data_IF_067259262110
#
_entry.id   IF_067259262110
#
_cell.length_a   1.000
_cell.length_b   1.000
_cell.length_c   1.000
_cell.angle_alpha   90.00
_cell.angle_beta   90.00
_cell.angle_gamma   90.00
#
_symmetry.space_group_name_H-M   'P 1'
#
loop_
_entity.id
_entity.type
_entity.pdbx_description
1 polymer ?
#
# COMPACT_ATOMS: atom_id res chain seq x y z
N UNK A 1 13.26 -60.52 -54.39
CA UNK A 1 13.24 -59.85 -53.83
C UNK A 1 13.23 -57.89 -53.41
N UNK A 2 12.91 -57.23 -52.71
CA UNK A 2 12.87 -56.16 -52.59
C UNK A 2 13.18 -55.42 -51.44
N UNK A 3 14.45 -54.75 -51.54
CA UNK A 3 14.55 -54.37 -50.12
C UNK A 3 13.97 -53.52 -50.30
N UNK A 4 13.36 -52.86 -48.82
CA UNK A 4 13.41 -51.50 -48.29
C UNK A 4 14.55 -50.54 -47.24
N UNK A 5 15.02 -50.39 -48.19
CA UNK A 5 16.26 -49.54 -47.76
C UNK A 5 15.51 -48.25 -46.76
N UNK A 6 15.33 -48.47 -45.48
CA UNK A 6 14.64 -47.38 -44.39
C UNK A 6 15.72 -46.66 -44.28
N UNK A 7 15.93 -45.19 -44.86
CA UNK A 7 16.83 -44.57 -44.69
C UNK A 7 16.78 -43.64 -43.34
N UNK A 8 17.92 -43.72 -42.64
CA UNK A 8 18.27 -43.14 -41.08
C UNK A 8 17.16 -41.45 -41.16
N UNK A 9 16.17 -41.70 -40.15
CA UNK A 9 15.53 -40.34 -40.22
C UNK A 9 16.62 -39.31 -39.24
N UNK A 10 16.58 -38.51 -39.86
CA UNK A 10 17.52 -37.00 -39.39
C UNK A 10 16.96 -36.29 -37.73
N UNK A 11 16.13 -37.35 -37.13
CA UNK A 11 15.43 -37.16 -35.79
C UNK A 11 16.48 -36.56 -34.83
N UNK A 12 17.75 -36.28 -35.21
CA UNK A 12 18.82 -35.69 -34.20
C UNK A 12 19.02 -33.95 -34.45
N UNK A 13 18.91 -33.72 -35.48
CA UNK A 13 19.16 -32.13 -35.95
C UNK A 13 17.30 -31.43 -35.40
N UNK A 14 16.43 -32.06 -35.50
CA UNK A 14 15.30 -31.67 -34.62
C UNK A 14 15.31 -31.52 -33.47
N UNK A 15 15.85 -32.74 -32.76
CA UNK A 15 15.52 -32.81 -31.75
C UNK A 15 16.51 -31.62 -30.93
N UNK A 16 17.95 -31.44 -31.59
CA UNK A 16 18.78 -30.39 -30.89
C UNK A 16 18.49 -29.01 -31.23
N UNK A 17 17.33 -28.94 -32.77
CA UNK A 17 17.25 -27.76 -32.06
C UNK A 17 15.88 -27.08 -31.33
N UNK A 18 14.86 -28.33 -31.19
CA UNK A 18 14.34 -28.35 -29.97
C UNK A 18 14.63 -28.11 -28.90
N UNK A 19 15.47 -28.85 -28.17
CA UNK A 19 16.50 -28.58 -27.12
C UNK A 19 16.64 -26.91 -27.21
N UNK A 20 17.40 -26.76 -28.19
CA UNK A 20 17.50 -25.19 -27.85
C UNK A 20 16.61 -24.36 -27.53
N UNK A 21 15.73 -24.43 -28.31
CA UNK A 21 14.67 -23.17 -28.42
C UNK A 21 14.06 -23.48 -27.03
N UNK A 22 14.22 -24.53 -26.14
CA UNK A 22 13.62 -24.72 -25.29
C UNK A 22 14.68 -24.27 -24.04
N UNK A 23 15.57 -23.93 -24.34
CA UNK A 23 16.78 -23.40 -23.14
C UNK A 23 16.56 -22.19 -23.60
N UNK A 24 16.65 -21.72 -24.69
CA UNK A 24 16.24 -19.94 -25.09
C UNK A 24 15.00 -19.72 -24.37
N UNK A 25 13.57 -20.84 -24.63
CA UNK A 25 12.70 -20.05 -23.59
C UNK A 25 12.86 -19.73 -22.29
N UNK A 26 13.37 -21.04 -21.26
CA UNK A 26 13.78 -20.94 -20.40
C UNK A 26 14.59 -19.56 -19.47
N UNK A 27 15.89 -19.49 -20.61
CA UNK A 27 16.50 -18.35 -20.30
C UNK A 27 15.66 -16.52 -20.36
N UNK A 28 14.66 -16.77 -21.93
CA UNK A 28 13.91 -15.35 -21.63
C UNK A 28 12.91 -15.57 -20.34
N UNK A 29 12.33 -16.27 -19.63
CA UNK A 29 11.07 -16.74 -18.79
C UNK A 29 12.09 -16.22 -17.60
N UNK A 30 13.10 -16.71 -17.06
CA UNK A 30 14.42 -16.51 -15.92
C UNK A 30 14.50 -15.04 -16.20
N UNK A 31 14.70 -14.40 -16.81
CA UNK A 31 14.81 -12.81 -17.41
C UNK A 31 13.75 -11.97 -16.73
N UNK A 32 12.48 -12.35 -17.09
CA UNK A 32 11.19 -12.08 -17.02
C UNK A 32 10.87 -11.99 -15.87
N UNK A 33 11.15 -13.20 -14.86
CA UNK A 33 11.28 -13.50 -13.49
C UNK A 33 12.03 -12.30 -12.42
N UNK A 34 13.34 -12.36 -12.93
CA UNK A 34 13.99 -11.61 -12.47
C UNK A 34 13.64 -10.00 -12.28
N UNK A 35 12.78 -9.60 -13.56
CA UNK A 35 12.03 -8.14 -13.38
C UNK A 35 11.16 -7.83 -12.63
N UNK A 36 10.24 -9.00 -12.64
CA UNK A 36 9.06 -9.15 -11.77
C UNK A 36 9.43 -8.82 -10.20
N UNK A 37 10.64 -9.92 -10.31
CA UNK A 37 11.22 -10.07 -8.57
C UNK A 37 11.72 -8.42 -8.54
N UNK A 38 12.55 -7.48 -9.27
CA UNK A 38 12.79 -6.06 -9.30
C UNK A 38 11.33 -5.30 -8.71
N UNK A 39 10.16 -5.44 -9.60
CA UNK A 39 9.41 -4.16 -9.53
C UNK A 39 8.52 -4.83 -8.06
N UNK A 40 8.83 -5.81 -7.84
CA UNK A 40 7.80 -6.38 -6.59
C UNK A 40 8.80 -5.85 -5.49
N UNK A 41 9.99 -6.03 -5.51
CA UNK A 41 10.94 -5.33 -4.06
C UNK A 41 10.52 -3.48 -3.89
N UNK A 42 10.70 -3.17 -5.31
CA UNK A 42 10.17 -1.64 -4.89
C UNK A 42 8.76 -1.18 -4.61
N UNK A 43 7.71 -1.81 -4.94
CA UNK A 43 6.40 -1.87 -4.95
C UNK A 43 6.36 -1.97 -3.47
N UNK A 44 7.12 -3.27 -2.54
CA UNK A 44 6.87 -3.57 -0.91
C UNK A 44 7.69 -2.42 -0.73
N UNK A 45 9.07 -1.86 -1.28
CA UNK A 45 9.62 -0.56 -0.59
C UNK A 45 8.84 0.59 -0.33
N UNK A 46 7.94 0.54 -1.41
CA UNK A 46 7.08 2.25 -1.54
C UNK A 46 5.96 1.85 -0.34
N UNK A 47 5.25 0.55 -0.31
CA UNK A 47 4.05 0.24 0.36
C UNK A 47 4.62 0.12 1.86
N UNK A 48 6.12 -0.08 2.25
CA UNK A 48 6.64 -0.05 3.34
C UNK A 48 7.04 1.02 4.20
N UNK A 49 7.16 2.33 3.43
CA UNK A 49 7.54 3.50 3.62
C UNK A 49 5.88 4.46 3.74
N UNK A 50 4.86 4.19 3.03
CA UNK A 50 3.80 4.16 3.17
C UNK A 50 3.21 4.11 4.44
N UNK A 51 3.56 2.75 4.95
CA UNK A 51 3.20 2.58 5.90
C UNK A 51 3.59 2.81 7.38
N UNK A 52 5.54 2.93 7.21
CA UNK A 52 6.11 3.66 8.26
C UNK A 52 5.19 5.26 8.49
N UNK A 53 5.13 5.63 7.40
CA UNK A 53 4.76 7.03 7.67
C UNK A 53 3.30 7.37 8.25
N UNK A 54 2.55 6.33 7.88
CA UNK A 54 0.99 6.26 8.34
C UNK A 54 1.21 5.92 9.73
N UNK A 55 2.01 4.83 9.81
CA UNK A 55 2.31 5.10 11.61
C UNK A 55 2.35 5.86 12.67
N UNK A 56 3.84 6.30 11.92
CA UNK A 56 4.37 7.80 12.54
C UNK A 56 2.78 8.87 12.77
N UNK A 57 2.47 9.18 11.84
CA UNK A 57 1.08 10.19 12.02
C UNK A 57 0.05 9.34 12.89
N UNK A 58 -0.12 8.02 13.16
CA UNK A 58 -1.03 7.51 13.73
C UNK A 58 -1.01 7.45 14.72
N UNK A 59 0.64 7.28 15.28
CA UNK A 59 1.30 7.40 16.81
C UNK A 59 1.06 9.07 17.05
N UNK A 60 1.78 10.11 16.43
CA UNK A 60 1.40 11.37 16.88
C UNK A 60 -0.02 11.52 16.69
N UNK A 61 -1.02 10.94 16.34
CA UNK A 61 -2.18 11.56 16.15
C UNK A 61 -2.69 11.25 18.01
N UNK A 62 -2.36 9.68 17.70
CA UNK A 62 -2.90 9.05 19.48
C UNK A 62 -2.29 9.72 20.39
N UNK A 63 -0.54 10.10 20.16
CA UNK A 63 0.18 10.58 21.53
C UNK A 63 -0.83 12.28 21.40
N UNK A 64 -1.02 12.67 20.34
CA UNK A 64 -2.12 14.14 20.45
C UNK A 64 -3.19 14.03 21.10
N UNK A 65 -3.52 12.69 21.08
CA UNK A 65 -5.19 12.39 21.89
C UNK A 65 -4.79 12.21 23.29
N UNK A 66 -4.19 11.25 23.79
CA UNK A 66 -3.56 10.82 25.26
C UNK A 66 -3.07 11.97 25.86
N UNK A 67 -2.07 13.04 25.35
CA UNK A 67 -1.39 14.18 26.14
C UNK A 67 -2.33 15.24 26.04
N UNK A 68 -3.47 15.16 25.42
CA UNK A 68 -4.82 16.22 25.41
C UNK A 68 -5.41 16.45 26.39
N UNK A 69 -4.95 16.81 27.73
CA UNK A 69 -5.60 18.07 28.30
C UNK A 69 -6.62 18.89 27.45
N UNK A 70 -5.86 19.28 26.07
CA UNK A 70 -6.79 20.31 24.41
C UNK A 70 -7.99 18.93 24.07
N UNK A 71 -8.50 17.87 24.25
CA UNK A 71 -9.60 16.88 23.89
C UNK A 71 -10.63 17.56 24.77
N UNK A 72 -10.60 17.14 26.04
CA UNK A 72 -11.28 18.19 27.00
C UNK A 72 -11.44 19.81 26.99
N UNK A 73 -10.33 20.23 26.84
CA UNK A 73 -10.97 21.67 26.34
C UNK A 73 -11.55 22.09 24.74
N UNK A 74 -10.91 20.89 24.40
CA UNK A 74 -11.58 21.44 22.72
C UNK A 74 -13.31 20.92 22.59
N UNK A 75 -13.22 19.88 23.17
CA UNK A 75 -15.02 19.47 23.21
C UNK A 75 -15.57 20.43 24.60
N UNK A 76 -14.94 20.97 25.22
CA UNK A 76 -15.67 22.14 25.64
C UNK A 76 -15.91 23.61 24.88
N UNK A 77 -14.99 23.52 24.33
CA UNK A 77 -14.98 25.21 23.37
C UNK A 77 -15.95 24.84 22.13
N UNK A 78 -16.14 23.21 21.93
CA UNK A 78 -17.34 23.25 20.91
C UNK A 78 -18.51 23.32 21.63
N UNK A 79 -18.87 23.16 22.84
CA UNK A 79 -19.80 22.29 23.87
C UNK A 79 -20.45 24.02 23.87
N UNK A 80 -19.16 24.98 24.73
CA UNK A 80 -19.89 26.39 24.32
C UNK A 80 -20.19 27.33 22.82
N UNK A 81 -19.31 27.18 21.83
CA UNK A 81 -19.63 28.00 20.91
C UNK A 81 -20.84 27.61 19.99
N UNK A 82 -20.74 25.63 19.69
CA UNK A 82 -21.78 25.51 18.59
C UNK A 82 -23.07 25.03 19.10
N UNK A 83 -22.98 24.45 20.53
CA UNK A 83 -23.95 23.87 21.35
C UNK A 83 -25.24 24.74 22.45
N UNK A 84 -24.43 25.41 22.61
CA UNK A 84 -24.54 26.48 23.82
C UNK A 84 -24.44 25.99 25.42
N UNK A 85 -24.12 24.97 25.62
CA UNK A 85 -23.75 24.60 26.58
C UNK A 85 -22.65 24.72 27.43
N UNK A 86 -23.67 25.00 28.52
CA UNK A 86 -22.31 25.40 30.19
C UNK A 86 -22.29 24.11 31.15
N UNK A 87 -21.60 24.48 32.14
CA UNK A 87 -21.39 23.71 33.04
C UNK A 87 -22.55 23.44 33.92
N UNK A 88 -23.06 22.33 34.70
CA UNK A 88 -23.82 22.29 35.74
C UNK A 88 -23.90 23.45 37.05
N UNK A 89 -24.33 24.20 36.88
CA UNK A 89 -24.95 25.51 37.94
C UNK A 89 -23.87 26.55 37.77
N UNK A 90 -23.33 26.68 36.57
CA UNK A 90 -22.84 28.10 35.44
C UNK A 90 -23.41 29.05 35.14
N UNK A 91 -23.45 30.00 35.36
CA UNK A 91 -24.22 31.05 35.17
C UNK A 91 -23.94 31.81 34.21
N UNK A 92 -24.24 31.88 32.66
CA UNK A 92 -23.59 32.72 31.58
C UNK A 92 -24.60 33.88 31.45
N UNK A 93 -23.83 35.24 31.42
CA UNK A 93 -24.65 36.59 30.76
C UNK A 93 -24.56 36.44 29.39
N UNK A 94 -25.48 36.96 28.56
CA UNK A 94 -25.26 37.22 27.06
C UNK A 94 -25.29 38.61 27.05
N UNK A 95 -24.77 39.53 26.73
CA UNK A 95 -25.07 40.83 26.46
C UNK A 95 -25.74 41.00 25.24
N UNK A 96 -26.68 41.00 25.31
CA UNK A 96 -27.97 41.12 24.04
C UNK A 96 -27.73 42.86 24.00
N UNK A 97 -26.87 43.34 23.55
CA UNK A 97 -26.70 44.76 23.11
C UNK A 97 -28.18 45.79 23.02
N UNK A 98 -28.60 45.96 24.17
CA UNK A 98 -29.81 47.27 23.98
C UNK A 98 -29.38 48.44 23.49
N UNK A 99 -29.34 48.32 22.23
CA UNK A 99 -28.56 50.27 21.57
C UNK A 99 -29.20 50.30 20.23
N UNK A 100 -30.44 50.90 20.20
CA UNK A 100 -30.73 51.16 19.16
C UNK A 100 -31.56 50.58 17.89
#
# INVERSE_FOLDING_TARGET
>A
MRELKIEKYKGSLLLKFAVLCFAGFILVSLVGQQLQIGEKREELASLQEQLSTQTARNEEIQNSLENNSGVAEYAERKARSELDYAKPGERVFVDVGGGS
#
